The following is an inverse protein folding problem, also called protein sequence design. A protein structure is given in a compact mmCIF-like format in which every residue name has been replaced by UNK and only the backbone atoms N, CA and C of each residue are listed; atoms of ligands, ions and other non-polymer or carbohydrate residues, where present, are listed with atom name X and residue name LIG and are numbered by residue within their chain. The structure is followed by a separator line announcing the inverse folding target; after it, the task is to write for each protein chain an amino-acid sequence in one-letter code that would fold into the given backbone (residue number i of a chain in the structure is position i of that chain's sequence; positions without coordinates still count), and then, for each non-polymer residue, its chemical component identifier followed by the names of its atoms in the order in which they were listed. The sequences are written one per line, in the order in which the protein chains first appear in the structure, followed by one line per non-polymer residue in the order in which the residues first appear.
data_IF_622270300919
#
_entry.id   IF_622270300919
#
_cell.length_a   1.000
_cell.length_b   1.000
_cell.length_c   1.000
_cell.angle_alpha   90.00
_cell.angle_beta   90.00
_cell.angle_gamma   90.00
#
_symmetry.space_group_name_H-M   'P 1'
#
loop_
_entity.id
_entity.type
_entity.pdbx_description
1 polymer ?
#
# COMPACT_ATOMS: atom_id res chain seq x y z
N UNK A 1 -53.80 0.18 -28.53
CA UNK A 1 -54.01 -0.96 -27.30
C UNK A 1 -52.94 -1.64 -27.50
N UNK A 2 -51.71 -1.87 -28.61
CA UNK A 2 -50.34 -1.96 -28.14
C UNK A 2 -49.56 -1.41 -28.44
N UNK A 3 -49.96 -0.21 -27.67
CA UNK A 3 -48.37 0.55 -28.02
C UNK A 3 -47.69 0.99 -26.30
N UNK A 4 -48.88 0.25 -25.12
CA UNK A 4 -48.17 0.08 -23.95
C UNK A 4 -47.36 -0.58 -23.58
N UNK A 5 -47.54 -1.93 -24.01
CA UNK A 5 -47.06 -2.83 -23.70
C UNK A 5 -45.10 -2.83 -24.24
N UNK A 6 -44.70 -2.11 -25.26
CA UNK A 6 -43.46 -1.99 -25.67
C UNK A 6 -42.85 -0.84 -24.56
N UNK A 7 -43.40 0.26 -24.61
CA UNK A 7 -42.56 0.60 -23.05
C UNK A 7 -42.17 0.24 -21.93
N UNK A 8 -42.69 -1.12 -21.44
CA UNK A 8 -42.79 -1.43 -20.00
C UNK A 8 -41.52 -2.73 -19.96
N UNK A 9 -41.57 -3.60 -21.09
CA UNK A 9 -40.85 -3.80 -21.66
C UNK A 9 -39.07 -3.05 -22.24
N UNK A 10 -39.00 -2.30 -22.69
CA UNK A 10 -37.75 -1.36 -22.51
C UNK A 10 -37.18 -0.56 -21.37
N UNK A 11 -37.90 -0.61 -20.04
CA UNK A 11 -37.88 -0.43 -18.83
C UNK A 11 -37.36 -1.90 -17.96
N UNK A 12 -37.75 -2.97 -18.79
CA UNK A 12 -37.47 -3.89 -18.01
C UNK A 12 -35.93 -4.06 -18.32
N UNK A 13 -35.94 -4.43 -19.85
CA UNK A 13 -34.91 -4.38 -20.56
C UNK A 13 -33.62 -3.41 -19.77
N UNK A 14 -34.15 -1.95 -19.65
CA UNK A 14 -33.06 -1.29 -19.57
C UNK A 14 -32.82 -1.34 -17.55
N UNK A 15 -33.32 -2.26 -16.62
CA UNK A 15 -33.38 -2.57 -15.60
C UNK A 15 -32.57 -3.54 -15.26
N UNK A 16 -32.51 -4.27 -16.08
CA UNK A 16 -31.67 -5.70 -16.38
C UNK A 16 -30.36 -5.34 -16.81
N UNK A 17 -30.09 -4.52 -17.72
CA UNK A 17 -28.99 -3.91 -18.14
C UNK A 17 -27.84 -3.39 -17.30
N UNK A 18 -28.28 -2.58 -16.50
CA UNK A 18 -28.17 -1.89 -15.52
C UNK A 18 -27.98 -2.79 -14.10
N UNK A 19 -28.22 -3.61 -13.85
CA UNK A 19 -27.73 -4.52 -12.57
C UNK A 19 -26.70 -5.72 -13.15
N UNK A 20 -27.03 -5.96 -14.41
CA UNK A 20 -25.68 -6.94 -14.79
C UNK A 20 -24.45 -5.57 -15.22
N UNK A 21 -24.26 -4.98 -15.84
CA UNK A 21 -23.49 -3.70 -15.91
C UNK A 21 -23.09 -3.49 -14.58
N UNK A 22 -23.54 -3.02 -13.67
CA UNK A 22 -22.78 -3.11 -12.02
C UNK A 22 -22.52 -4.23 -11.66
N UNK A 23 -22.52 -5.43 -11.84
CA UNK A 23 -22.23 -6.69 -11.03
C UNK A 23 -20.95 -6.91 -12.37
N UNK A 24 -20.72 -6.63 -13.67
CA UNK A 24 -19.47 -6.95 -14.14
C UNK A 24 -18.74 -5.64 -13.78
N UNK A 25 -18.77 -4.64 -13.69
CA UNK A 25 -18.04 -3.52 -13.14
C UNK A 25 -17.32 -3.44 -11.77
N UNK A 26 -18.24 -4.17 -10.87
CA UNK A 26 -18.25 -4.56 -9.52
C UNK A 26 -17.16 -5.63 -9.81
N UNK A 27 -17.26 -6.83 -10.25
CA UNK A 27 -16.33 -7.91 -10.75
C UNK A 27 -14.92 -7.23 -11.49
N UNK A 28 -14.67 -6.10 -12.01
CA UNK A 28 -14.11 -5.96 -12.94
C UNK A 28 -12.88 -4.76 -11.54
N UNK A 29 -13.75 -4.30 -10.86
CA UNK A 29 -13.03 -3.42 -9.61
C UNK A 29 -13.04 -4.16 -8.24
N UNK A 30 -13.00 -5.14 -8.26
CA UNK A 30 -12.44 -6.13 -7.26
C UNK A 30 -10.89 -5.90 -7.71
N UNK A 31 -9.99 -5.24 -7.08
CA UNK A 31 -8.58 -5.48 -6.89
C UNK A 31 -8.37 -7.17 -7.06
N UNK A 32 -8.02 -7.53 -7.83
CA UNK A 32 -7.52 -8.88 -7.73
C UNK A 32 -6.63 -8.71 -6.15
N UNK A 33 -6.73 -9.29 -5.54
CA UNK A 33 -6.09 -10.48 -4.33
C UNK A 33 -5.14 -10.77 -5.04
N UNK A 34 -4.60 -10.42 -5.72
CA UNK A 34 -3.06 -10.64 -6.12
C UNK A 34 -2.61 -11.19 -4.74
N UNK A 35 -2.79 -12.39 -4.26
CA UNK A 35 -1.80 -13.30 -3.18
C UNK A 35 -0.54 -12.69 -4.24
N UNK A 36 -0.04 -12.00 -3.80
CA UNK A 36 1.79 -11.97 -3.85
C UNK A 36 2.37 -13.24 -3.11
N UNK A 37 1.82 -14.51 -4.28
CA UNK A 37 2.99 -15.72 -3.78
C UNK A 37 3.81 -15.38 -3.08
N UNK A 38 4.55 -15.07 -2.07
CA UNK A 38 5.74 -14.55 -1.53
C UNK A 38 7.02 -15.70 -1.80
N UNK A 39 7.00 -15.80 -3.05
CA UNK A 39 8.06 -16.84 -3.26
C UNK A 39 9.16 -15.90 -3.02
N UNK A 40 9.63 -17.08 -2.07
CA UNK A 40 10.72 -17.27 -0.83
C UNK A 40 12.30 -15.98 -0.59
N UNK A 41 11.99 -15.08 -1.42
CA UNK A 41 13.11 -14.31 -1.76
C UNK A 41 12.65 -12.80 -0.88
N UNK A 42 13.34 -13.14 0.59
CA UNK A 42 13.10 -11.77 0.79
C UNK A 42 13.92 -10.39 0.50
N UNK A 43 12.87 -9.16 -0.03
CA UNK A 43 13.52 -8.27 -0.39
C UNK A 43 13.81 -7.45 0.00
N UNK A 44 15.15 -6.63 0.06
CA UNK A 44 15.47 -5.49 0.84
C UNK A 44 15.12 -4.61 0.07
N UNK A 45 14.48 -3.09 1.05
CA UNK A 45 14.14 -1.96 0.62
C UNK A 45 15.37 -1.05 -0.05
N UNK A 46 15.58 -0.54 -1.27
CA UNK A 46 16.70 0.25 -2.01
C UNK A 46 16.58 1.81 -1.19
N UNK A 47 17.52 2.67 -1.31
CA UNK A 47 17.67 3.58 -0.68
C UNK A 47 16.38 4.61 -2.07
N UNK A 48 16.33 3.93 -3.11
CA UNK A 48 15.29 4.46 -4.07
C UNK A 48 13.90 4.04 -3.44
N UNK A 49 13.83 2.78 -3.33
CA UNK A 49 12.55 2.68 -2.52
C UNK A 49 12.13 3.34 -1.35
N UNK A 50 13.42 3.68 -0.95
CA UNK A 50 12.84 5.09 0.58
C UNK A 50 12.22 6.25 -0.13
N UNK A 51 12.90 6.90 -0.96
CA UNK A 51 12.67 8.08 -1.66
C UNK A 51 11.14 8.04 -2.46
N UNK A 52 10.86 6.77 -2.98
CA UNK A 52 9.42 6.69 -3.76
C UNK A 52 8.56 6.38 -2.29
N UNK A 53 8.64 5.53 -1.06
CA UNK A 53 7.95 5.29 0.19
C UNK A 53 7.59 6.83 0.34
N UNK A 54 8.47 7.85 0.56
CA UNK A 54 8.57 9.25 1.26
C UNK A 54 7.52 10.18 0.39
N UNK A 55 8.04 9.96 -1.17
CA UNK A 55 6.79 10.78 -1.75
C UNK A 55 5.68 10.07 -2.11
N UNK A 56 5.02 9.12 -1.90
CA UNK A 56 3.64 8.44 -1.74
C UNK A 56 3.12 8.90 -0.04
N UNK A 57 3.83 8.73 1.25
CA UNK A 57 3.38 9.24 2.29
C UNK A 57 3.15 10.25 2.09
N UNK A 58 4.07 11.48 1.71
CA UNK A 58 3.60 12.66 1.20
C UNK A 58 2.50 13.04 0.92
N UNK A 59 2.07 12.23 0.18
CA UNK A 59 0.63 12.48 -0.65
C UNK A 59 0.12 11.44 0.18
N UNK A 60 -0.22 11.12 1.13
CA UNK A 60 -1.45 10.41 1.79
C UNK A 60 -1.70 9.52 1.63
N UNK A 61 -0.81 8.16 0.86
CA UNK A 61 -0.90 7.22 0.41
C UNK A 61 -0.75 6.40 1.89
N UNK A 62 -2.13 5.43 1.78
CA UNK A 62 -2.05 4.24 2.76
C UNK A 62 -0.85 3.52 2.98
N UNK A 63 -0.07 2.94 3.71
CA UNK A 63 1.48 1.56 3.73
C UNK A 63 0.95 0.70 3.15
N UNK A 64 -0.14 -0.10 3.35
CA UNK A 64 -0.87 -1.32 2.57
C UNK A 64 -0.84 -0.73 1.56
N UNK A 65 -1.07 0.27 0.48
CA UNK A 65 -1.13 0.61 -0.93
C UNK A 65 0.43 1.21 -1.04
N UNK A 66 1.48 1.34 0.26
CA UNK A 66 2.85 1.66 -0.71
C UNK A 66 3.13 0.20 -1.01
N UNK A 67 2.89 -0.44 0.05
CA UNK A 67 3.14 -2.08 -0.34
C UNK A 67 3.51 -2.89 -1.19
N UNK A 68 1.92 -2.85 -1.36
CA UNK A 68 1.63 -3.07 -3.02
C UNK A 68 2.02 -2.83 -4.11
N UNK A 69 2.49 -1.58 -4.11
CA UNK A 69 2.95 -0.61 -5.35
C UNK A 69 4.69 -1.49 -5.45
N UNK A 70 5.50 -1.72 -4.27
CA UNK A 70 6.83 -2.00 -3.84
C UNK A 70 6.50 -3.72 -3.86
N UNK A 71 5.23 -4.12 -3.96
CA UNK A 71 5.86 -5.70 -4.10
C UNK A 71 6.21 -6.51 -2.68
N UNK A 72 5.95 -5.30 -1.56
CA UNK A 72 6.55 -6.24 -0.37
C UNK A 72 5.27 -6.32 0.60
N UNK A 73 5.82 -6.91 2.14
CA UNK A 73 4.68 -6.94 2.60
C UNK A 73 4.44 -6.06 4.09
N UNK A 74 3.05 -5.38 4.03
CA UNK A 74 3.00 -4.22 4.41
C UNK A 74 3.23 -3.83 6.30
N UNK A 75 3.90 -5.10 6.87
CA UNK A 75 4.74 -4.99 7.90
C UNK A 75 6.29 -4.25 7.59
N UNK A 76 6.53 -4.43 6.74
CA UNK A 76 7.77 -3.70 6.29
C UNK A 76 7.97 -2.48 6.27
N UNK A 77 6.65 -1.66 5.43
CA UNK A 77 6.26 -0.62 5.30
C UNK A 77 5.77 0.25 6.55
N UNK A 78 5.23 -0.46 7.85
CA UNK A 78 4.81 -0.01 9.01
C UNK A 78 6.71 0.21 9.59
N UNK A 79 7.22 -0.71 9.75
CA UNK A 79 8.88 -1.04 10.49
C UNK A 79 9.64 0.43 9.77
N UNK A 80 9.48 0.79 8.38
CA UNK A 80 10.18 1.82 7.85
C UNK A 80 10.02 2.51 7.91
N UNK A 81 8.31 3.20 8.10
CA UNK A 81 7.70 4.27 8.46
C UNK A 81 8.34 4.83 9.83
N UNK A 82 8.27 3.84 11.18
CA UNK A 82 8.67 4.02 12.22
C UNK A 82 10.58 3.97 12.64
N UNK A 83 11.26 3.48 11.50
CA UNK A 83 12.52 3.90 11.09
C UNK A 83 12.60 5.45 10.68
N UNK A 84 11.93 5.98 10.02
CA UNK A 84 12.24 6.98 8.85
C UNK A 84 11.49 8.05 9.42
N UNK A 85 10.78 7.80 10.85
CA UNK A 85 9.81 8.80 11.30
C UNK A 85 10.70 10.02 11.82
N UNK A 86 10.47 11.62 11.67
CA UNK A 86 10.81 12.60 11.86
C UNK A 86 10.21 13.07 13.47
N UNK A 87 9.20 13.00 13.76
CA UNK A 87 8.30 13.85 15.26
C UNK A 87 7.97 14.53 14.95
N UNK A 88 7.61 15.25 13.25
CA UNK A 88 6.86 16.26 13.07
C UNK A 88 5.70 15.37 12.83
N UNK A 89 4.10 15.64 13.11
CA UNK A 89 3.02 15.45 13.08
C UNK A 89 2.51 16.03 11.62
N UNK A 90 1.83 15.81 10.35
CA UNK A 90 1.25 16.99 9.53
C UNK A 90 -0.12 16.87 10.07
N UNK A 91 -0.78 17.73 9.07
CA UNK A 91 -2.31 18.35 9.37
C UNK A 91 -3.41 17.18 10.00
N UNK A 92 -2.92 16.25 9.32
CA UNK A 92 -3.79 14.87 9.44
C UNK A 92 -3.39 13.18 11.06
N UNK A 93 -2.52 14.40 11.56
CA UNK A 93 -1.98 13.80 12.86
C UNK A 93 -1.52 12.45 12.29
N UNK A 94 -0.36 12.44 11.34
CA UNK A 94 0.42 11.65 10.55
C UNK A 94 1.87 11.88 11.18
N UNK A 95 2.88 10.84 11.48
CA UNK A 95 3.80 11.03 11.41
C UNK A 95 5.14 11.14 10.40
N UNK A 96 5.45 12.41 10.42
CA UNK A 96 6.23 12.68 9.08
C UNK A 96 7.04 11.65 8.59
N UNK A 97 7.71 11.00 7.02
CA UNK A 97 8.50 9.69 7.20
C UNK A 97 9.84 11.14 6.21
N UNK A 98 11.40 10.52 6.68
CA UNK A 98 12.32 10.96 5.78
C UNK A 98 13.25 9.69 5.94
N UNK A 99 13.70 9.71 4.13
CA UNK A 99 14.36 8.47 3.23
C UNK A 99 15.86 8.23 4.11
N UNK A 100 16.51 9.77 4.13
CA UNK A 100 18.05 9.73 4.60
C UNK A 100 17.90 9.30 5.83
N UNK A 101 16.84 10.04 6.89
CA UNK A 101 16.59 9.18 8.23
C UNK A 101 17.03 7.84 8.56
N UNK A 102 15.89 7.05 7.98
CA UNK A 102 15.62 5.52 7.58
C UNK A 102 16.59 5.13 7.30
N UNK A 103 17.78 5.69 6.37
CA UNK A 103 18.79 5.30 5.84
C UNK A 103 20.19 5.05 6.85
N UNK A 104 20.37 6.40 7.97
CA UNK A 104 21.34 6.21 8.53
C UNK A 104 20.85 6.35 9.86
N UNK A 105 19.85 5.84 10.62
CA UNK A 105 19.24 4.59 11.29
C UNK A 105 19.37 3.25 11.21
N UNK A 106 19.13 2.60 9.71
CA UNK A 106 19.39 1.57 9.01
C UNK A 106 20.90 1.26 9.22
N UNK A 107 22.18 2.15 8.64
CA UNK A 107 23.44 2.17 9.02
C UNK A 107 24.28 2.46 10.32
N UNK A 108 23.58 2.89 11.36
CA UNK A 108 23.81 2.72 12.75
C UNK A 108 23.53 1.33 13.10
N UNK A 109 22.20 0.70 13.02
CA UNK A 109 22.40 -0.85 13.38
C UNK A 109 23.14 -1.77 13.12
N UNK A 110 23.84 -1.54 11.69
CA UNK A 110 24.62 -2.56 11.37
C UNK A 110 25.75 -2.22 11.72
N UNK A 111 25.83 -1.00 11.99
CA UNK A 111 27.36 -1.15 13.27
C UNK A 111 27.15 -1.97 14.33
N UNK A 112 25.86 -1.89 15.39
CA UNK A 112 25.91 -2.26 16.51
C UNK A 112 25.72 -3.83 16.76
N UNK A 113 25.35 -4.55 15.14
CA UNK A 113 25.69 -5.85 15.37
C UNK A 113 27.16 -6.30 15.31
N UNK A 114 27.76 -6.02 14.69
CA UNK A 114 29.29 -6.65 14.82
C UNK A 114 30.39 -6.35 16.42
N UNK A 115 29.88 -5.39 16.76
CA UNK A 115 30.13 -5.44 18.68
C UNK A 115 29.54 -6.39 19.59
N UNK A 116 30.54 -7.40 19.44
CA UNK A 116 30.06 -8.37 20.52
C UNK A 116 30.36 -7.65 21.93
N UNK A 117 29.54 -7.67 22.71
CA UNK A 117 29.96 -7.35 24.50
C UNK A 117 31.28 -8.29 24.89
N UNK A 118 32.27 -7.37 24.92
CA UNK A 118 33.33 -7.91 25.92
C UNK A 118 32.53 -9.05 26.82
N UNK A 119 32.89 -10.18 26.92
CA UNK A 119 32.93 -11.26 28.46
C UNK A 119 33.34 -10.43 29.58
N UNK A 120 31.87 -10.04 30.01
CA UNK A 120 33.03 -9.60 31.46
C UNK A 120 33.50 -10.83 32.06
N UNK A 121 34.49 -10.35 32.32
CA UNK A 121 35.62 -10.98 33.40
C UNK A 121 35.61 -11.13 34.85
#
# INVERSE_FOLDING_TARGET
MFEDFSWELSIIIKRTETQLSRLCVFSLLQPHRTEVRLTGKYRYLTFEDRKKIEAWHLLGDRPVDIAARLSVHHTTIYKELQRGATGTLDANQREGYSAELAERRLRESFKRRGKRAPAAQ
#
